data_IF_213765623258
#
_entry.id   IF_213765623258
#
_cell.length_a   1.000
_cell.length_b   1.000
_cell.length_c   1.000
_cell.angle_alpha   90.00
_cell.angle_beta   90.00
_cell.angle_gamma   90.00
#
_symmetry.space_group_name_H-M   'P 1'
#
loop_
_entity.id
_entity.type
_entity.pdbx_description
1 polymer ?
#
# COMPACT_ATOMS: atom_id res chain seq x y z
N UNK A 1 10.01 2.16 -6.29
CA UNK A 1 9.40 2.67 -7.57
C UNK A 1 8.97 2.51 -7.72
N UNK A 2 7.15 3.37 -7.71
CA UNK A 2 6.11 2.90 -7.86
C UNK A 2 5.47 3.14 -9.41
N UNK A 3 4.96 1.84 -10.11
CA UNK A 3 4.39 1.50 -11.41
C UNK A 3 2.70 1.57 -11.40
N UNK A 4 2.24 2.69 -12.31
CA UNK A 4 0.86 2.76 -12.47
C UNK A 4 0.95 2.59 -13.86
N UNK A 5 0.35 1.41 -15.10
CA UNK A 5 0.21 1.66 -15.89
C UNK A 5 -0.82 2.57 -16.49
N UNK A 6 0.23 3.01 -17.94
CA UNK A 6 -0.91 3.74 -18.67
C UNK A 6 -0.28 5.60 -18.18
N UNK A 7 0.32 5.66 -16.94
CA UNK A 7 1.14 6.67 -16.39
C UNK A 7 2.37 6.90 -16.61
N UNK A 8 3.30 5.74 -15.74
CA UNK A 8 4.12 5.86 -15.99
C UNK A 8 5.07 4.82 -16.75
N UNK A 9 4.70 4.17 -17.39
CA UNK A 9 5.29 3.01 -18.22
C UNK A 9 5.38 3.32 -19.71
N UNK A 10 5.17 4.23 -20.02
CA UNK A 10 5.45 4.70 -22.07
C UNK A 10 7.06 4.63 -21.87
N UNK A 11 7.52 4.70 -22.99
CA UNK A 11 9.10 4.41 -23.06
C UNK A 11 9.49 5.56 -22.85
N UNK A 12 9.50 6.92 -22.67
CA UNK A 12 9.90 8.21 -22.59
C UNK A 12 10.03 8.40 -21.53
N UNK A 13 9.05 8.16 -20.27
CA UNK A 13 9.07 8.03 -18.55
C UNK A 13 9.98 7.48 -18.48
N UNK A 14 9.63 5.57 -18.92
CA UNK A 14 10.87 4.91 -18.59
C UNK A 14 12.43 4.87 -18.89
N UNK A 15 12.72 6.27 -19.85
CA UNK A 15 13.99 6.51 -20.11
C UNK A 15 14.77 7.61 -19.32
N UNK A 16 13.51 8.54 -18.69
CA UNK A 16 13.42 9.48 -17.54
C UNK A 16 13.79 8.93 -16.48
N UNK A 17 13.02 7.37 -15.85
CA UNK A 17 13.82 6.62 -14.78
C UNK A 17 14.83 6.45 -14.54
N UNK A 18 15.16 5.65 -15.90
CA UNK A 18 16.37 4.96 -15.75
C UNK A 18 17.49 6.17 -15.80
N UNK A 19 17.17 7.27 -15.90
CA UNK A 19 18.50 8.51 -16.13
C UNK A 19 18.37 8.56 -15.01
N UNK A 20 17.50 8.52 -14.38
CA UNK A 20 17.27 9.18 -12.33
C UNK A 20 18.47 8.28 -11.61
N UNK A 21 17.47 6.72 -12.21
CA UNK A 21 18.08 5.91 -11.52
C UNK A 21 19.92 5.99 -11.36
N UNK A 22 20.50 6.23 -13.18
CA UNK A 22 22.11 6.02 -13.02
C UNK A 22 22.26 6.95 -12.06
N UNK A 23 21.95 8.13 -12.14
CA UNK A 23 22.39 9.50 -11.53
C UNK A 23 22.35 9.03 -9.82
N UNK A 24 20.82 8.74 -9.30
CA UNK A 24 20.86 8.28 -7.99
C UNK A 24 21.89 7.51 -7.31
N UNK A 25 22.25 6.34 -8.27
CA UNK A 25 23.12 4.91 -7.75
C UNK A 25 22.19 4.22 -6.85
N UNK A 26 21.10 4.13 -6.86
CA UNK A 26 21.08 3.29 -5.83
C UNK A 26 20.95 1.56 -6.08
N UNK A 27 21.54 1.00 -4.25
CA UNK A 27 22.08 -0.70 -4.70
C UNK A 27 20.93 -1.46 -4.89
N UNK A 28 19.97 -1.39 -5.03
CA UNK A 28 18.18 -1.66 -5.35
C UNK A 28 17.71 -1.36 -5.92
N UNK A 29 16.53 -1.17 -6.97
CA UNK A 29 15.08 -0.77 -7.64
C UNK A 29 14.30 -2.14 -7.22
N UNK A 30 13.31 -1.33 -6.74
CA UNK A 30 11.99 -2.19 -6.06
C UNK A 30 10.85 -1.57 -6.91
N UNK A 31 10.56 -2.57 -8.25
CA UNK A 31 9.05 -1.76 -8.54
C UNK A 31 8.31 -2.50 -7.82
N UNK A 32 7.32 -1.70 -7.47
CA UNK A 32 5.84 -2.04 -6.54
C UNK A 32 4.57 -1.44 -7.61
N UNK A 33 3.78 -2.01 -7.19
CA UNK A 33 2.42 -1.32 -7.71
C UNK A 33 1.52 -1.19 -7.18
N UNK A 34 0.29 -0.95 -6.99
CA UNK A 34 -1.40 -0.19 -6.52
C UNK A 34 -1.34 -2.44 -5.55
N UNK A 35 -1.05 -2.07 -4.41
CA UNK A 35 -2.06 -3.37 -3.62
C UNK A 35 -3.14 -3.08 -2.38
N UNK A 36 -3.32 -2.11 -2.95
CA UNK A 36 -4.88 -1.89 -1.80
C UNK A 36 -5.75 -0.84 -3.09
N UNK A 37 -7.30 -1.00 -2.62
CA UNK A 37 -7.84 -0.05 -3.62
C UNK A 37 -7.45 1.40 -3.95
N UNK A 38 -7.73 1.83 -5.09
CA UNK A 38 -6.77 3.01 -5.24
C UNK A 38 -7.58 4.17 -4.85
N UNK A 39 -7.19 5.07 -4.55
CA UNK A 39 -8.31 6.49 -4.31
C UNK A 39 -8.80 7.12 -5.38
N UNK A 40 -8.09 6.57 -6.60
CA UNK A 40 -9.16 6.67 -7.90
C UNK A 40 -9.56 5.62 -8.79
N UNK A 41 -10.49 5.52 -9.35
CA UNK A 41 -11.04 4.30 -9.83
C UNK A 41 -10.20 3.78 -11.24
N UNK A 42 -9.75 4.34 -11.80
CA UNK A 42 -9.16 4.23 -12.76
C UNK A 42 -7.90 3.76 -12.84
N UNK A 43 -7.28 3.79 -11.62
CA UNK A 43 -5.68 3.18 -10.91
C UNK A 43 -6.12 1.98 -11.00
N UNK A 44 -5.03 0.98 -11.83
CA UNK A 44 -5.44 -0.18 -11.41
C UNK A 44 -4.02 -1.03 -10.83
N UNK A 45 -3.77 -1.57 -10.47
CA UNK A 45 -2.66 -2.17 -10.32
C UNK A 45 -1.88 -2.61 -12.08
N UNK A 46 -0.46 -2.48 -11.42
CA UNK A 46 0.44 -3.55 -12.94
C UNK A 46 0.47 -4.93 -12.78
N UNK A 47 0.17 -5.40 -13.72
CA UNK A 47 0.28 -7.11 -14.13
C UNK A 47 1.88 -7.38 -13.96
N UNK A 48 2.15 -7.97 -13.11
CA UNK A 48 3.63 -9.15 -13.29
C UNK A 48 4.01 -9.24 -14.53
N UNK A 49 3.45 -9.20 -16.33
CA UNK A 49 4.02 -9.09 -17.07
C UNK A 49 4.39 -7.78 -17.69
N UNK A 50 3.51 -6.29 -16.84
CA UNK A 50 3.85 -5.62 -17.36
C UNK A 50 4.93 -5.29 -16.18
N UNK A 51 4.93 -5.46 -15.45
CA UNK A 51 6.06 -5.33 -14.32
C UNK A 51 7.45 -5.76 -15.02
N UNK A 52 7.23 -6.66 -15.41
CA UNK A 52 8.48 -7.53 -16.03
C UNK A 52 8.98 -6.85 -17.52
N UNK A 53 7.86 -6.52 -18.52
CA UNK A 53 8.21 -5.29 -19.20
C UNK A 53 8.84 -3.56 -19.28
N UNK A 54 8.42 -3.17 -18.26
CA UNK A 54 9.03 -1.46 -17.26
C UNK A 54 10.70 -2.50 -17.05
N UNK A 55 10.78 -3.65 -15.87
CA UNK A 55 12.33 -3.94 -15.91
C UNK A 55 12.97 -4.16 -17.14
N UNK A 56 12.49 -5.02 -17.92
CA UNK A 56 12.86 -4.62 -19.13
C UNK A 56 13.83 -4.04 -19.70
N UNK A 57 12.87 -2.61 -20.15
CA UNK A 57 12.93 -1.50 -20.47
C UNK A 57 14.06 -0.76 -19.87
N UNK A 58 14.14 -1.03 -18.67
CA UNK A 58 15.12 0.26 -17.52
C UNK A 58 16.43 -0.66 -17.69
N UNK A 59 16.64 -1.94 -18.37
CA UNK A 59 17.61 -2.81 -18.82
C UNK A 59 18.78 -2.23 -17.76
N UNK A 60 18.73 -2.17 -16.21
CA UNK A 60 19.81 -2.06 -15.25
C UNK A 60 19.83 -3.35 -14.07
N UNK A 61 20.60 -3.50 -13.99
CA UNK A 61 20.35 -4.68 -12.67
C UNK A 61 20.58 -4.71 -11.48
N UNK A 62 20.09 -5.13 -10.66
CA UNK A 62 19.17 -4.86 -9.13
C UNK A 62 18.18 -4.18 -9.27
N UNK A 63 17.36 -4.40 -10.83
CA UNK A 63 15.56 -4.33 -10.86
C UNK A 63 14.63 -5.65 -10.54
N UNK A 64 14.55 -5.37 -9.23
CA UNK A 64 13.08 -6.42 -8.71
C UNK A 64 11.93 -6.04 -8.67
N UNK A 65 10.98 -7.14 -9.37
CA UNK A 65 9.62 -6.76 -8.78
C UNK A 65 9.33 -7.25 -7.10
N UNK A 66 8.81 -6.22 -6.77
CA UNK A 66 9.04 -6.36 -5.38
C UNK A 66 7.06 -7.62 -5.31
N UNK A 67 7.23 -8.52 -4.37
CA UNK A 67 5.91 -9.55 -4.25
C UNK A 67 5.21 -8.32 -3.09
N UNK A 68 3.77 -8.21 -3.36
CA UNK A 68 2.90 -7.11 -2.45
C UNK A 68 3.07 -7.56 -1.06
N UNK A 69 3.79 -6.94 -0.22
CA UNK A 69 3.98 -6.81 0.80
C UNK A 69 3.02 -7.16 1.90
N UNK A 70 3.54 -8.47 2.68
CA UNK A 70 3.04 -8.64 3.40
C UNK A 70 3.22 -7.65 4.94
N UNK A 71 2.38 -6.55 5.07
CA UNK A 71 2.90 -5.39 6.11
C UNK A 71 3.41 -6.35 7.35
N UNK A 72 4.43 -6.26 7.68
CA UNK A 72 4.93 -6.93 8.79
C UNK A 72 4.68 -5.94 9.81
N UNK A 73 5.47 -6.14 10.97
CA UNK A 73 4.95 -4.79 12.09
C UNK A 73 6.00 -3.99 12.00
N UNK A 74 5.99 -3.24 10.63
CA UNK A 74 6.41 -1.77 10.55
C UNK A 74 6.39 -1.15 11.30
N UNK A 75 7.79 -0.41 11.46
CA UNK A 75 8.14 0.58 12.73
C UNK A 75 7.55 2.13 12.44
N UNK A 76 6.41 2.42 12.28
CA UNK A 76 5.35 3.19 12.29
C UNK A 76 6.08 3.43 13.70
N UNK A 77 7.07 4.69 14.00
CA UNK A 77 7.27 5.63 14.97
C UNK A 77 6.17 6.52 14.98
N UNK A 78 4.93 5.85 15.54
CA UNK A 78 3.66 6.09 16.15
C UNK A 78 4.71 7.00 17.49
N UNK A 79 4.93 8.03 17.50
CA UNK A 79 5.12 9.27 18.43
C UNK A 79 3.40 9.31 19.06
N UNK A 80 3.00 8.26 19.63
CA UNK A 80 1.92 8.43 20.44
C UNK A 80 1.79 9.78 21.67
N UNK A 81 1.16 10.16 21.24
CA UNK A 81 0.61 11.01 23.25
C UNK A 81 0.03 9.84 23.59
N UNK A 82 0.67 9.64 24.45
CA UNK A 82 0.55 8.92 25.44
C UNK A 82 -1.21 8.54 26.09
N UNK A 83 -2.09 9.52 25.56
CA UNK A 83 -3.53 9.77 25.88
C UNK A 83 -4.57 8.78 24.52
N UNK A 84 -4.30 8.43 23.52
CA UNK A 84 -5.40 8.28 22.69
C UNK A 84 -5.80 6.77 22.50
N UNK A 85 -6.99 6.72 22.75
CA UNK A 85 -7.26 5.05 22.67
C UNK A 85 -7.60 4.57 21.55
N UNK A 86 -6.97 3.13 21.12
CA UNK A 86 -6.82 2.27 20.02
C UNK A 86 -7.41 2.51 18.65
N UNK A 87 -9.33 2.77 19.78
CA UNK A 87 -10.40 2.74 18.40
C UNK A 87 -10.09 4.26 18.11
N UNK A 88 -10.06 4.91 18.20
CA UNK A 88 -9.39 6.01 17.69
C UNK A 88 -7.92 6.24 16.67
N UNK A 89 -7.04 5.58 16.88
CA UNK A 89 -5.89 5.07 16.27
C UNK A 89 -6.25 3.97 15.02
N UNK A 90 -6.76 3.53 14.85
CA UNK A 90 -7.65 2.64 13.87
C UNK A 90 -8.35 3.05 13.03
N UNK A 91 -8.94 4.39 13.54
CA UNK A 91 -10.09 5.36 12.64
C UNK A 91 -9.19 6.20 12.03
N UNK A 92 -8.08 6.99 13.00
CA UNK A 92 -7.20 7.84 11.80
C UNK A 92 -6.58 7.09 10.82
N UNK A 93 -6.36 5.51 10.84
CA UNK A 93 -5.33 4.69 9.95
C UNK A 93 -6.49 4.62 8.80
N UNK A 94 -7.79 3.88 8.61
CA UNK A 94 -8.34 3.96 8.09
C UNK A 94 -8.83 5.36 7.21
N UNK A 95 -8.99 6.31 7.47
CA UNK A 95 -9.26 7.69 6.80
C UNK A 95 -8.06 7.72 5.87
N UNK A 96 -6.96 7.66 6.03
CA UNK A 96 -5.88 7.79 5.63
C UNK A 96 -5.35 6.69 4.56
N UNK A 97 -5.62 5.38 5.03
CA UNK A 97 -5.19 4.45 3.48
C UNK A 97 -6.18 3.22 3.70
N UNK A 98 -7.16 2.74 2.66
CA UNK A 98 -7.93 1.40 2.95
C UNK A 98 -7.18 0.31 3.75
N UNK A 99 -7.45 -0.77 4.61
CA UNK A 99 -6.43 -1.66 5.61
C UNK A 99 -7.26 -2.86 5.76
N UNK A 100 -6.29 -4.03 5.35
CA UNK A 100 -7.16 -5.28 6.16
C UNK A 100 -7.07 -5.40 7.40
N UNK A 101 -7.96 -6.53 7.85
CA UNK A 101 -8.02 -6.82 9.17
C UNK A 101 -6.68 -7.25 9.40
N UNK A 102 -5.72 -8.21 8.54
CA UNK A 102 -4.10 -8.85 8.89
C UNK A 102 -3.47 -7.60 8.78
N UNK A 103 -3.53 -6.44 8.10
CA UNK A 103 -2.87 -5.04 8.14
C UNK A 103 -2.49 -4.33 9.55
N UNK A 104 -3.82 -4.11 10.03
CA UNK A 104 -4.06 -3.61 11.33
C UNK A 104 -3.54 -4.34 11.77
N UNK A 105 -3.87 -6.05 12.41
CA UNK A 105 -3.28 -6.52 13.43
C UNK A 105 -1.99 -6.10 13.45
N UNK A 106 -1.73 -6.80 12.01
CA UNK A 106 0.51 -6.71 12.22
C UNK A 106 1.12 -5.06 12.62
N UNK A 107 0.05 -3.84 11.92
CA UNK A 107 0.46 -2.78 12.65
C UNK A 107 0.51 -2.40 14.11
N UNK A 108 -0.98 -2.71 14.98
CA UNK A 108 -0.82 -2.22 16.05
C UNK A 108 -0.37 -3.70 17.00
N UNK A 109 0.31 -4.90 16.54
CA UNK A 109 0.16 -5.74 17.50
C UNK A 109 -0.88 -6.48 17.88
N UNK A 110 -2.18 -6.54 17.30
CA UNK A 110 -3.23 -7.23 17.95
C UNK A 110 -3.47 -8.63 17.67
N UNK A 111 -4.25 -9.39 17.73
CA UNK A 111 -4.82 -10.22 17.43
C UNK A 111 -6.35 -9.96 16.54
N UNK A 112 -6.27 -10.74 15.72
CA UNK A 112 -7.55 -10.53 14.69
C UNK A 112 -8.87 -10.15 15.35
N UNK A 113 -9.08 -10.93 16.25
CA UNK A 113 -10.34 -10.92 16.56
C UNK A 113 -10.26 -9.51 17.53
N UNK A 114 -9.67 -8.60 18.16
CA UNK A 114 -9.23 -7.40 18.86
C UNK A 114 -9.89 -6.25 17.57
N UNK A 115 -9.35 -6.79 16.27
CA UNK A 115 -9.26 -5.88 15.41
C UNK A 115 -11.00 -5.82 14.81
N UNK A 116 -11.29 -7.04 14.80
CA UNK A 116 -12.81 -7.52 14.54
C UNK A 116 -14.04 -6.49 15.34
N UNK A 117 -13.26 -6.42 16.54
CA UNK A 117 -14.25 -5.49 17.98
C UNK A 117 -14.31 -4.21 17.40
N UNK A 118 -12.77 -4.06 17.09
CA UNK A 118 -12.70 -2.52 17.15
C UNK A 118 -13.27 -2.22 15.81
N UNK A 119 -12.88 -2.73 14.36
CA UNK A 119 -14.41 -2.45 13.44
C UNK A 119 -15.39 -2.54 13.72
N UNK A 120 -16.38 -3.10 14.45
CA UNK A 120 -17.72 -3.18 15.18
C UNK A 120 -18.21 -1.87 15.63
N UNK A 121 -17.08 -1.64 16.70
CA UNK A 121 -17.07 -0.95 17.51
C UNK A 121 -17.25 0.85 17.16
N UNK A 122 -16.23 0.79 15.37
CA UNK A 122 -15.84 2.26 14.20
C UNK A 122 -17.19 2.14 13.72
N UNK A 123 -17.88 1.08 13.41
CA UNK A 123 -18.88 0.78 11.97
C UNK A 123 -20.38 1.40 13.60
N UNK A 124 -20.57 1.36 14.10
CA UNK A 124 -21.62 2.09 15.08
C UNK A 124 -21.69 3.62 15.34
N UNK A 125 -19.77 4.04 14.96
CA UNK A 125 -19.60 5.59 15.78
C UNK A 125 -19.59 6.23 14.29
N UNK A 126 -19.19 6.00 13.54
CA UNK A 126 -18.33 6.33 11.84
C UNK A 126 -19.29 5.47 10.77
N UNK A 127 -19.33 6.02 9.49
CA UNK A 127 -19.71 5.28 8.41
C UNK A 127 -18.23 4.85 8.40
N UNK A 128 -17.90 3.24 8.05
CA UNK A 128 -16.83 2.30 7.73
C UNK A 128 -17.40 1.60 6.74
N UNK A 129 -16.83 1.65 5.32
CA UNK A 129 -17.24 1.41 4.27
C UNK A 129 -16.07 -0.24 3.93
N UNK A 130 -16.30 -1.30 3.49
CA UNK A 130 -15.60 -2.47 2.70
C UNK A 130 -16.08 -2.72 1.45
N UNK A 131 -14.30 -2.86 1.05
CA UNK A 131 -13.98 -3.48 -0.44
C UNK A 131 -13.57 -4.66 -0.49
N UNK A 132 -13.59 -5.86 -1.44
CA UNK A 132 -13.38 -7.16 -1.24
C UNK A 132 -12.42 -6.76 -2.58
N UNK A 133 -10.77 -7.22 -2.58
CA UNK A 133 -10.23 -7.19 -3.64
C UNK A 133 -9.66 -8.72 -3.40
N UNK A 134 -8.45 -9.07 -4.29
CA UNK A 134 -7.77 -9.88 -4.67
C UNK A 134 -7.05 -10.50 -3.14
N UNK A 135 -6.43 -9.59 -2.20
CA UNK A 135 -5.58 -9.42 -1.08
C UNK A 135 -6.51 -9.73 0.02
N UNK A 136 -7.83 -9.73 0.18
CA UNK A 136 -8.89 -9.95 0.67
C UNK A 136 -9.70 -8.21 1.01
N UNK A 137 -10.03 -8.39 2.21
CA UNK A 137 -11.35 -7.40 2.46
C UNK A 137 -10.68 -6.14 3.21
N UNK A 138 -10.78 -4.80 2.87
CA UNK A 138 -10.40 -3.90 3.40
C UNK A 138 -11.50 -2.91 3.62
N UNK A 139 -11.27 -2.49 4.85
CA UNK A 139 -11.96 -1.41 5.35
C UNK A 139 -10.98 0.17 5.42
N UNK A 140 -12.41 1.05 4.73
CA UNK A 140 -11.79 2.58 4.96
C UNK A 140 -13.18 3.47 5.31
N UNK A 141 -12.59 4.53 5.50
CA UNK A 141 -14.14 5.53 5.81
C UNK A 141 -14.12 6.12 4.52
N UNK A 142 -15.22 6.33 3.65
CA UNK A 142 -15.69 7.63 2.61
C UNK A 142 -15.62 9.13 3.09
N UNK A 143 -15.54 9.12 2.24
CA UNK A 143 -15.17 10.96 2.31
C UNK A 143 -16.67 11.66 2.92
#
# INVERSE_FOLDING_TARGET
MFIIPGVNTNPTDIAGLRAAIAQIHPDRVQLNTLDRPGSEGWVRPATAGELAQVRDMLGLTGVEAVKPVSYGPSHLNHRADAGSDLVSRVHELLKRRPSTVEDIAALFGLHKNEVQKILRDLEVMTPVASQREERGVFYFCPE
#
